data_IF_346402965849
#
_entry.id   IF_346402965849
#
_cell.length_a   1.000
_cell.length_b   1.000
_cell.length_c   1.000
_cell.angle_alpha   90.00
_cell.angle_beta   90.00
_cell.angle_gamma   90.00
#
_symmetry.space_group_name_H-M   'P 1'
#
loop_
_entity.id
_entity.type
_entity.pdbx_description
1 polymer ?
#
# COMPACT_ATOMS: atom_id res chain seq x y z
N UNK A 1 -2.05 2.75 -27.26
CA UNK A 1 -0.97 2.23 -27.20
C UNK A 1 -0.75 2.08 -25.74
N UNK A 2 -0.98 0.69 -25.36
CA UNK A 2 -1.13 -0.13 -24.10
C UNK A 2 0.85 0.05 -23.92
N UNK A 3 1.07 1.16 -22.70
CA UNK A 3 2.24 1.18 -22.03
C UNK A 3 1.72 -0.34 -20.65
N UNK A 4 2.56 -1.24 -21.32
CA UNK A 4 2.48 -2.34 -19.77
C UNK A 4 3.10 -1.27 -18.99
N UNK A 5 2.80 -1.54 -17.72
CA UNK A 5 3.25 -0.68 -16.81
C UNK A 5 4.55 -1.54 -16.31
N UNK A 6 5.85 -1.32 -16.36
CA UNK A 6 6.60 -2.29 -16.08
C UNK A 6 6.60 -3.28 -14.71
N UNK A 7 6.76 -4.53 -14.49
CA UNK A 7 5.66 -5.56 -14.13
C UNK A 7 6.00 -5.66 -13.04
N UNK A 8 5.23 -5.46 -11.43
CA UNK A 8 5.94 -4.94 -10.25
C UNK A 8 6.44 -6.65 -10.23
N UNK A 9 8.13 -6.72 -9.27
CA UNK A 9 8.33 -7.97 -8.70
C UNK A 9 8.10 -8.49 -7.75
N UNK A 10 7.64 -9.92 -7.41
CA UNK A 10 6.72 -10.49 -6.58
C UNK A 10 8.31 -11.46 -5.62
N UNK A 11 8.09 -11.15 -4.04
CA UNK A 11 8.94 -11.76 -3.59
C UNK A 11 8.43 -12.80 -2.71
N UNK A 12 8.17 -14.16 -2.25
CA UNK A 12 7.95 -14.68 -1.05
C UNK A 12 9.01 -14.08 -0.06
N UNK A 13 8.34 -14.35 1.39
CA UNK A 13 8.82 -13.62 2.72
C UNK A 13 9.05 -14.95 3.03
N UNK A 14 10.07 -15.34 3.55
CA UNK A 14 10.09 -17.13 4.00
C UNK A 14 11.20 -16.53 5.67
N UNK A 15 12.01 -15.61 5.35
CA UNK A 15 12.42 -15.55 6.93
C UNK A 15 13.01 -14.27 7.03
N UNK A 16 13.88 -14.15 8.52
CA UNK A 16 14.28 -12.51 8.51
C UNK A 16 13.30 -11.77 9.13
N UNK A 17 13.92 -10.32 8.87
CA UNK A 17 13.42 -8.47 8.97
C UNK A 17 12.25 -9.02 8.37
N UNK A 18 12.23 -9.32 6.98
CA UNK A 18 10.89 -9.31 6.03
C UNK A 18 9.61 -9.90 6.64
N UNK A 19 9.94 -11.64 7.26
CA UNK A 19 9.28 -12.05 8.39
C UNK A 19 8.64 -11.20 9.38
N UNK A 20 9.31 -10.66 9.91
CA UNK A 20 8.66 -10.13 11.64
C UNK A 20 7.88 -8.83 10.78
N UNK A 21 8.32 -8.20 9.65
CA UNK A 21 7.64 -6.68 9.11
C UNK A 21 6.37 -7.30 8.90
N UNK A 22 6.42 -8.22 7.79
CA UNK A 22 5.16 -8.66 7.77
C UNK A 22 3.90 -9.13 8.64
N UNK A 23 4.12 -9.68 10.07
CA UNK A 23 3.71 -10.05 10.91
C UNK A 23 3.50 -8.93 11.84
N UNK A 24 4.03 -8.14 11.89
CA UNK A 24 4.02 -7.23 12.99
C UNK A 24 3.09 -6.14 11.86
N UNK A 25 2.85 -5.89 10.56
CA UNK A 25 2.14 -4.98 10.17
C UNK A 25 0.80 -5.74 10.05
N UNK A 26 0.80 -7.11 9.74
CA UNK A 26 -0.65 -7.74 9.84
C UNK A 26 -1.26 -7.57 11.52
N UNK A 27 -0.17 -7.95 12.53
CA UNK A 27 -0.92 -7.84 13.96
C UNK A 27 -1.83 -6.17 14.08
N UNK A 28 -0.88 -5.07 13.70
CA UNK A 28 -1.02 -4.04 13.97
C UNK A 28 -2.60 -3.96 13.30
N UNK A 29 -3.00 -4.30 11.64
CA UNK A 29 -3.75 -3.77 10.90
C UNK A 29 -5.00 -4.46 11.81
N UNK A 30 -4.95 -5.63 12.24
CA UNK A 30 -5.66 -6.65 13.05
C UNK A 30 -6.25 -5.59 14.65
N UNK A 31 -4.97 -4.79 15.06
CA UNK A 31 -5.32 -3.92 16.45
C UNK A 31 -6.46 -2.68 15.80
N UNK A 32 -5.87 -2.58 14.60
CA UNK A 32 -6.77 -0.99 14.00
C UNK A 32 -8.37 -1.54 13.98
N UNK A 33 -8.60 -2.95 13.00
CA UNK A 33 -10.00 -3.30 12.52
C UNK A 33 -10.28 -3.47 14.29
N UNK A 34 -9.64 -3.77 15.31
CA UNK A 34 -10.71 -3.90 16.71
C UNK A 34 -11.11 -2.70 16.93
N UNK A 35 -10.38 -1.79 17.00
CA UNK A 35 -10.78 -0.26 17.51
C UNK A 35 -11.96 0.17 16.84
N UNK A 36 -11.64 -0.04 15.53
CA UNK A 36 -12.63 0.38 14.30
C UNK A 36 -13.87 -0.43 14.59
N UNK A 37 -14.23 -1.47 14.69
CA UNK A 37 -15.53 -2.25 15.06
C UNK A 37 -15.87 -2.18 16.66
N UNK A 38 -15.12 -1.62 17.06
CA UNK A 38 -15.95 -1.34 18.74
C UNK A 38 -16.40 0.18 18.60
N UNK A 39 -15.64 1.30 17.63
CA UNK A 39 -16.76 2.65 17.68
C UNK A 39 -17.85 2.45 16.51
N UNK A 40 -17.83 1.47 15.93
CA UNK A 40 -18.61 1.15 14.95
C UNK A 40 -19.97 0.98 15.99
N UNK A 41 -19.62 -0.41 16.76
CA UNK A 41 -20.68 -0.26 17.69
C UNK A 41 -21.36 0.36 18.66
N UNK A 42 -20.28 1.16 18.89
CA UNK A 42 -20.60 2.43 19.97
C UNK A 42 -21.41 3.52 19.32
N UNK A 43 -21.07 3.41 18.07
CA UNK A 43 -22.16 4.82 17.24
C UNK A 43 -23.46 3.65 16.72
N UNK A 44 -23.83 2.26 16.72
CA UNK A 44 -24.48 1.79 16.24
C UNK A 44 -24.91 1.83 14.56
N UNK A 45 -24.07 2.24 13.96
CA UNK A 45 -23.62 1.88 12.39
C UNK A 45 -23.36 0.59 12.08
N UNK A 46 -23.48 0.57 10.67
CA UNK A 46 -23.57 -1.05 9.94
C UNK A 46 -22.63 -0.62 8.84
N UNK A 47 -22.46 0.20 8.60
CA UNK A 47 -21.07 0.74 7.26
C UNK A 47 -20.07 1.93 8.23
N UNK A 48 -18.77 1.72 7.83
CA UNK A 48 -17.72 2.63 8.17
C UNK A 48 -16.96 3.26 6.73
N UNK A 49 -16.22 3.82 6.71
CA UNK A 49 -15.22 4.88 5.90
C UNK A 49 -14.07 4.46 6.54
N UNK A 50 -12.97 3.71 6.15
CA UNK A 50 -12.02 3.83 6.97
C UNK A 50 -10.38 4.45 5.71
N UNK A 51 -9.68 5.42 6.36
CA UNK A 51 -8.75 5.75 5.52
C UNK A 51 -7.71 4.37 5.27
N UNK A 52 -7.71 4.21 3.83
CA UNK A 52 -6.69 3.24 2.97
C UNK A 52 -5.23 2.91 3.59
N UNK A 53 -5.02 3.88 3.95
CA UNK A 53 -3.76 4.25 4.33
C UNK A 53 -3.25 3.29 5.72
N UNK A 54 -3.88 3.79 6.67
CA UNK A 54 -3.62 4.06 8.00
C UNK A 54 -4.57 3.09 8.72
N UNK A 55 -5.47 2.51 8.16
CA UNK A 55 -7.27 1.96 8.54
C UNK A 55 -8.17 2.91 9.29
N UNK A 56 -7.78 4.04 9.76
CA UNK A 56 -8.75 4.41 11.05
C UNK A 56 -10.27 5.01 10.67
N UNK A 57 -11.28 4.78 11.41
CA UNK A 57 -12.54 5.43 11.24
C UNK A 57 -12.10 7.36 10.89
N UNK A 58 -12.97 7.67 9.17
CA UNK A 58 -12.75 8.68 9.02
C UNK A 58 -14.32 9.16 8.90
N UNK A 59 -15.68 8.12 8.24
CA UNK A 59 -16.89 8.34 8.28
C UNK A 59 -17.49 7.20 8.37
N UNK A 60 -18.48 7.43 8.80
CA UNK A 60 -20.37 6.28 9.43
C UNK A 60 -20.77 6.92 8.39
N UNK A 61 -22.02 5.49 8.11
CA UNK A 61 -23.44 5.34 7.70
C UNK A 61 -24.08 4.92 8.72
N UNK A 62 -25.14 5.65 9.13
CA UNK A 62 -26.29 5.73 10.02
C UNK A 62 -27.23 4.80 9.50
N UNK A 63 -28.22 3.91 9.55
CA UNK A 63 -28.99 3.37 9.29
C UNK A 63 -30.90 4.20 9.52
N UNK A 64 -30.56 5.20 10.79
CA UNK A 64 -31.23 5.58 11.04
C UNK A 64 -31.15 7.16 11.89
N UNK A 65 -31.60 7.57 12.99
CA UNK A 65 -30.97 8.74 13.46
C UNK A 65 -29.34 9.03 13.46
N UNK A 66 -29.08 10.00 12.71
CA UNK A 66 -27.59 10.66 13.06
C UNK A 66 -27.47 10.91 13.80
N UNK A 67 -26.13 10.57 14.50
CA UNK A 67 -25.95 11.18 16.24
C UNK A 67 -25.41 12.56 16.04
N UNK A 68 -25.73 13.52 17.10
CA UNK A 68 -25.78 15.29 16.89
C UNK A 68 -24.37 15.74 16.58
N UNK A 69 -23.19 14.88 16.78
CA UNK A 69 -22.02 15.23 16.64
C UNK A 69 -21.35 14.84 15.08
N UNK A 70 -22.23 14.38 13.59
CA UNK A 70 -21.89 14.32 13.02
C UNK A 70 -22.84 15.33 11.75
N UNK A 71 -22.06 15.45 10.64
CA UNK A 71 -23.14 16.29 9.31
C UNK A 71 -24.03 15.25 9.05
N UNK A 72 -25.00 15.99 8.12
CA UNK A 72 -25.57 15.16 7.48
C UNK A 72 -24.71 14.80 6.09
N UNK A 73 -25.38 13.53 5.80
CA UNK A 73 -24.85 12.43 5.14
C UNK A 73 -24.24 13.18 3.65
N UNK A 74 -22.85 12.85 3.20
CA UNK A 74 -23.12 13.42 1.67
C UNK A 74 -23.82 12.17 0.78
N UNK A 75 -23.31 12.89 -0.75
CA UNK A 75 -23.91 12.10 -1.96
C UNK A 75 -23.76 10.50 -1.91
N UNK A 76 -22.85 10.03 -1.11
CA UNK A 76 -22.43 8.60 -1.14
C UNK A 76 -23.38 8.15 0.42
N UNK A 77 -23.99 8.99 1.20
CA UNK A 77 -24.49 8.55 2.17
C UNK A 77 -23.82 8.48 3.76
N UNK A 78 -22.78 9.08 3.39
CA UNK A 78 -21.49 9.46 4.37
C UNK A 78 -21.65 10.63 5.23
N UNK A 79 -21.51 9.92 6.63
CA UNK A 79 -21.42 10.98 7.39
C UNK A 79 -20.47 11.39 8.18
N UNK A 80 -19.52 12.74 8.19
CA UNK A 80 -18.30 12.70 9.04
C UNK A 80 -18.51 13.61 10.22
N UNK A 81 -17.98 13.19 11.40
CA UNK A 81 -18.06 14.18 12.72
C UNK A 81 -18.00 15.75 12.54
N UNK A 82 -18.73 16.32 12.78
CA UNK A 82 -18.58 18.01 13.00
C UNK A 82 -17.34 18.93 13.52
N UNK A 83 -16.36 19.55 13.45
CA UNK A 83 -15.10 19.85 13.94
C UNK A 83 -15.58 20.53 14.86
N UNK A 84 -15.27 19.88 16.49
CA UNK A 84 -15.03 20.45 17.27
C UNK A 84 -15.67 19.84 18.11
N UNK A 85 -16.54 18.29 17.96
CA UNK A 85 -17.58 17.86 18.25
C UNK A 85 -16.63 16.76 18.79
N UNK A 86 -16.92 16.26 21.10
CA UNK A 86 -16.33 15.08 20.90
C UNK A 86 -15.96 14.09 20.23
N UNK A 87 -16.94 13.43 19.19
CA UNK A 87 -16.41 12.49 18.19
C UNK A 87 -15.40 13.18 17.44
N UNK A 88 -15.72 13.96 16.76
CA UNK A 88 -14.16 14.35 15.59
C UNK A 88 -12.82 14.63 16.52
N UNK A 89 -12.74 14.88 18.23
CA UNK A 89 -11.72 15.08 18.67
C UNK A 89 -11.24 13.06 18.62
N UNK A 90 -12.23 12.38 19.56
CA UNK A 90 -11.88 11.16 19.42
C UNK A 90 -11.72 10.12 18.34
N UNK A 91 -12.42 10.58 17.23
CA UNK A 91 -11.99 10.42 15.36
C UNK A 91 -10.33 10.88 15.40
N UNK A 92 -10.26 11.76 15.37
CA UNK A 92 -8.58 12.53 15.28
C UNK A 92 -7.78 11.59 16.74
N UNK A 93 -7.84 11.37 17.39
CA UNK A 93 -6.93 10.22 18.39
C UNK A 93 -6.78 9.16 18.45
N UNK A 94 -7.26 8.99 17.05
CA UNK A 94 -6.85 7.22 17.10
C UNK A 94 -5.59 7.08 15.86
N UNK A 95 -4.72 5.76 16.44
CA UNK A 95 -3.48 5.80 15.94
C UNK A 95 -3.88 4.20 14.72
N UNK A 96 -3.91 4.63 13.82
CA UNK A 96 -3.72 3.89 12.42
C UNK A 96 -2.24 2.88 12.37
N UNK A 97 -2.45 1.90 11.79
CA UNK A 97 -1.45 1.26 11.33
C UNK A 97 -0.31 1.82 10.74
N UNK A 98 0.98 1.74 10.22
CA UNK A 98 1.66 2.56 9.35
C UNK A 98 1.12 2.44 8.02
N UNK A 99 1.54 3.03 6.93
CA UNK A 99 1.47 3.15 5.44
C UNK A 99 2.05 2.14 4.91
N UNK A 100 1.75 1.27 3.96
CA UNK A 100 2.59 -0.08 4.52
C UNK A 100 3.71 0.27 3.06
N UNK A 101 3.36 0.62 2.05
CA UNK A 101 4.07 1.43 0.68
C UNK A 101 5.79 1.76 1.71
N UNK A 102 5.36 2.93 2.20
CA UNK A 102 5.89 3.91 2.92
C UNK A 102 7.15 2.70 3.84
N UNK A 103 6.30 1.64 4.85
CA UNK A 103 6.98 0.97 5.77
C UNK A 103 8.46 -0.50 4.57
N UNK A 104 7.68 -0.69 3.80
CA UNK A 104 8.69 -1.61 3.20
C UNK A 104 9.39 -0.56 2.10
N UNK A 105 9.04 0.29 1.55
CA UNK A 105 10.25 1.57 0.96
C UNK A 105 11.31 1.82 2.04
N UNK A 106 11.11 2.29 2.95
CA UNK A 106 12.19 2.48 3.83
C UNK A 106 12.59 1.11 4.59
N UNK A 107 11.90 0.16 4.79
CA UNK A 107 13.00 -0.79 5.45
C UNK A 107 13.99 -1.46 4.40
N UNK A 108 13.14 -1.48 2.90
CA UNK A 108 14.21 -2.38 2.18
C UNK A 108 15.01 -0.95 1.07
N UNK A 109 15.15 -0.09 1.51
CA UNK A 109 15.48 1.38 0.54
C UNK A 109 14.87 1.14 -1.06
N UNK A 110 13.52 0.91 -1.02
CA UNK A 110 13.23 0.89 -2.02
C UNK A 110 13.02 2.18 -3.12
N UNK A 111 13.80 2.75 -4.03
CA UNK A 111 13.01 4.06 -4.47
C UNK A 111 11.58 3.73 -5.05
N UNK A 112 11.15 4.79 -4.38
CA UNK A 112 9.55 5.36 -5.23
C UNK A 112 9.08 6.04 -6.10
N UNK A 113 10.51 6.42 -6.11
CA UNK A 113 10.74 7.87 -7.55
C UNK A 113 11.89 7.71 -8.35
N UNK A 114 11.75 7.91 -9.41
CA UNK A 114 13.27 8.41 -10.40
C UNK A 114 13.73 9.72 -10.99
N UNK A 115 14.69 10.46 -10.78
CA UNK A 115 15.52 11.45 -11.24
C UNK A 115 15.80 10.69 -12.22
N UNK A 116 15.63 11.74 -13.29
CA UNK A 116 16.82 11.36 -14.23
C UNK A 116 17.35 13.05 -15.70
N UNK A 117 18.35 12.57 -16.08
CA UNK A 117 18.80 14.09 -16.96
C UNK A 117 18.77 13.24 -18.52
N UNK A 118 18.20 13.98 -19.97
CA UNK A 118 18.57 13.26 -21.10
C UNK A 118 18.27 14.47 -21.77
N UNK A 119 18.45 13.96 -23.08
CA UNK A 119 19.11 15.06 -24.36
C UNK A 119 17.50 15.26 -25.69
N UNK A 120 17.28 16.48 -25.66
CA UNK A 120 16.09 16.35 -26.84
C UNK A 120 16.41 16.34 -28.03
N UNK A 121 15.52 16.19 -29.17
CA UNK A 121 15.43 16.58 -30.39
C UNK A 121 17.02 17.42 -30.97
N UNK A 122 16.44 18.65 -29.78
CA UNK A 122 17.19 19.57 -30.77
C UNK A 122 18.53 19.72 -29.88
N UNK A 123 19.44 18.86 -29.35
CA UNK A 123 20.58 18.90 -28.71
C UNK A 123 20.73 19.48 -27.49
N UNK A 124 18.81 20.14 -26.40
CA UNK A 124 19.30 20.85 -25.13
C UNK A 124 19.09 19.65 -24.04
N UNK A 125 19.39 19.49 -23.21
CA UNK A 125 19.70 18.96 -21.71
C UNK A 125 18.20 19.42 -21.14
N UNK A 126 17.38 18.11 -20.84
CA UNK A 126 16.68 18.44 -19.73
C UNK A 126 16.55 17.80 -18.48
N UNK A 127 16.36 17.80 -17.34
CA UNK A 127 15.71 17.34 -16.37
C UNK A 127 14.69 16.98 -15.54
N UNK A 128 14.18 15.98 -15.68
CA UNK A 128 13.09 15.63 -15.23
C UNK A 128 13.00 14.09 -13.50
N UNK A 129 11.36 14.49 -13.49
CA UNK A 129 11.23 12.96 -12.07
C UNK A 129 10.10 12.47 -12.66
N UNK A 130 9.85 11.43 -11.81
CA UNK A 130 9.08 10.60 -12.63
C UNK A 130 8.45 9.40 -11.17
N UNK A 131 7.40 9.64 -10.50
CA UNK A 131 7.07 8.40 -9.86
C UNK A 131 7.18 6.83 -10.35
N UNK A 132 7.55 6.07 -9.52
CA UNK A 132 8.00 4.52 -9.67
C UNK A 132 6.16 3.82 -9.58
N UNK A 133 6.05 2.52 -9.89
CA UNK A 133 4.75 1.95 -9.60
C UNK A 133 3.58 2.86 -9.93
N UNK A 134 2.50 2.37 -8.76
CA UNK A 134 1.40 3.33 -8.92
C UNK A 134 1.76 4.26 -7.85
N UNK A 135 0.85 5.65 -8.23
CA UNK A 135 1.17 6.32 -6.31
C UNK A 135 0.09 6.10 -5.62
N UNK A 136 0.58 6.21 -4.11
CA UNK A 136 -0.14 6.10 -2.76
C UNK A 136 -0.34 4.39 -2.55
N UNK A 137 0.77 3.48 -3.76
CA UNK A 137 0.45 2.19 -3.64
C UNK A 137 1.71 1.57 -4.88
N UNK A 138 2.92 1.97 -4.16
CA UNK A 138 4.14 1.79 -4.84
C UNK A 138 4.66 -0.12 -4.58
N UNK A 139 4.66 -0.30 -3.68
CA UNK A 139 4.73 -1.40 -2.68
C UNK A 139 3.87 -2.30 -1.79
N UNK A 140 3.87 -3.11 -1.72
CA UNK A 140 2.79 -4.30 -0.71
C UNK A 140 2.96 -5.79 -0.08
N UNK A 141 2.42 -5.61 0.82
CA UNK A 141 2.82 -7.27 1.56
C UNK A 141 1.11 -7.96 0.36
N UNK A 142 1.41 -9.34 0.58
CA UNK A 142 0.51 -10.23 0.32
C UNK A 142 0.44 -11.50 1.08
N UNK A 143 -0.67 -11.91 1.85
CA UNK A 143 -0.54 -12.93 2.11
C UNK A 143 -2.15 -13.53 2.03
N UNK A 144 -2.01 -14.88 2.42
CA UNK A 144 -3.16 -15.60 2.25
C UNK A 144 -4.01 -16.26 3.40
N UNK A 145 -3.08 -16.10 4.85
CA UNK A 145 -3.94 -16.37 6.19
C UNK A 145 -3.36 -15.40 7.25
N UNK A 146 -3.27 -15.35 8.12
CA UNK A 146 -2.42 -15.14 9.50
C UNK A 146 -1.44 -15.55 9.39
N UNK A 147 -1.46 -16.54 9.09
CA UNK A 147 0.30 -17.70 9.44
C UNK A 147 0.63 -17.51 8.02
N UNK A 148 0.04 -17.08 7.10
CA UNK A 148 0.60 -17.27 5.76
C UNK A 148 0.14 -17.85 4.75
N UNK A 149 0.92 -18.09 3.55
CA UNK A 149 2.02 -17.51 2.79
C UNK A 149 2.25 -16.34 3.11
N UNK A 150 3.34 -15.87 3.09
CA UNK A 150 3.81 -14.51 2.97
C UNK A 150 4.54 -13.37 1.63
N UNK A 151 3.71 -12.42 1.14
CA UNK A 151 4.70 -12.54 -0.19
C UNK A 151 4.80 -10.67 0.04
N UNK A 152 5.88 -9.86 -0.79
CA UNK A 152 5.74 -8.75 -1.13
C UNK A 152 5.45 -8.86 -2.33
N UNK A 153 5.24 -7.43 -2.93
CA UNK A 153 5.03 -6.63 -4.57
C UNK A 153 6.14 -5.31 -4.15
N UNK A 154 7.19 -5.64 -5.01
CA UNK A 154 7.69 -4.29 -5.15
C UNK A 154 7.94 -3.57 -6.57
N UNK A 155 7.89 -2.45 -6.96
CA UNK A 155 8.17 -1.50 -8.41
C UNK A 155 9.36 -2.66 -9.21
N UNK A 156 9.77 -3.11 -10.23
CA UNK A 156 10.77 -3.60 -10.88
C UNK A 156 11.94 -2.24 -11.45
N UNK A 157 12.82 -1.58 -9.93
CA UNK A 157 13.42 -0.65 -10.38
C UNK A 157 14.45 -0.82 -11.72
N UNK A 158 15.13 -2.05 -11.73
CA UNK A 158 16.15 -1.86 -12.60
C UNK A 158 15.65 -2.18 -13.99
N UNK A 159 14.34 -2.88 -13.95
CA UNK A 159 13.68 -2.61 -15.53
C UNK A 159 13.06 -1.21 -15.72
N UNK A 160 13.04 -0.62 -14.99
CA UNK A 160 12.77 1.23 -14.97
C UNK A 160 13.63 2.00 -15.17
N UNK A 161 15.04 1.78 -14.53
CA UNK A 161 16.18 2.23 -15.04
C UNK A 161 16.89 1.79 -16.25
N UNK A 162 16.47 0.42 -16.78
CA UNK A 162 16.89 -0.22 -17.91
C UNK A 162 15.80 1.08 -19.29
N UNK A 163 14.27 0.92 -19.10
CA UNK A 163 13.43 1.49 -19.71
C UNK A 163 14.93 3.00 -19.97
N UNK A 164 14.40 3.94 -19.13
CA UNK A 164 14.94 5.33 -19.02
C UNK A 164 16.41 5.17 -19.74
N UNK A 165 17.19 4.46 -19.19
CA UNK A 165 18.38 4.46 -20.29
C UNK A 165 17.98 3.72 -21.62
N UNK A 166 17.35 3.02 -22.06
CA UNK A 166 16.68 3.24 -23.60
C UNK A 166 16.29 4.25 -24.22
N UNK A 167 15.77 5.21 -23.60
CA UNK A 167 15.53 6.61 -23.89
C UNK A 167 16.41 7.65 -23.68
N UNK A 168 17.49 7.01 -23.93
CA UNK A 168 18.63 7.74 -23.25
C UNK A 168 18.67 9.25 -22.35
N UNK A 169 17.82 8.25 -21.29
CA UNK A 169 18.24 9.06 -20.12
C UNK A 169 19.13 8.43 -19.20
N UNK A 170 20.01 9.69 -18.49
CA UNK A 170 20.72 9.48 -17.10
C UNK A 170 19.87 9.47 -16.06
N UNK A 171 19.77 7.85 -15.28
CA UNK A 171 19.00 8.00 -13.99
C UNK A 171 19.98 8.21 -13.03
N UNK A 172 19.10 9.16 -11.79
CA UNK A 172 20.07 9.99 -10.53
C UNK A 172 19.82 8.52 -9.39
N UNK A 173 21.06 8.77 -8.60
CA UNK A 173 20.75 7.69 -7.39
C UNK A 173 19.86 8.32 -6.70
N UNK A 174 19.17 7.31 -5.71
CA UNK A 174 19.69 5.63 -5.51
C UNK A 174 19.10 4.59 -6.68
N UNK A 175 18.44 5.29 -6.93
CA UNK A 175 17.61 4.49 -8.52
C UNK A 175 18.56 3.53 -9.87
N UNK A 176 19.49 4.44 -9.35
CA UNK A 176 20.66 4.16 -10.49
C UNK A 176 21.36 2.86 -10.63
N UNK A 177 21.55 2.41 -8.96
CA UNK A 177 22.50 1.32 -8.65
C UNK A 177 21.47 0.45 -7.44
N UNK A 178 20.20 0.73 -7.64
CA UNK A 178 19.36 0.04 -6.68
C UNK A 178 18.90 -1.89 -7.29
N UNK A 179 19.01 -2.51 -6.49
CA UNK A 179 19.23 -3.99 -6.78
C UNK A 179 17.83 -4.67 -5.96
N UNK A 180 16.89 -5.63 -6.89
CA UNK A 180 16.03 -5.86 -6.20
C UNK A 180 16.83 -7.43 -5.45
N UNK A 181 16.96 -7.02 -4.37
CA UNK A 181 17.62 -8.33 -3.24
C UNK A 181 17.71 -8.10 -1.94
N UNK A 182 16.29 -8.92 -1.63
CA UNK A 182 15.94 -8.46 -0.14
C UNK A 182 16.46 -9.78 0.87
N UNK A 183 16.82 -9.64 1.96
CA UNK A 183 17.06 -10.67 2.67
C UNK A 183 16.32 -11.46 3.00
N UNK A 184 15.99 -12.74 3.38
CA UNK A 184 15.09 -13.74 3.45
C UNK A 184 13.96 -13.73 2.64
N UNK A 185 13.99 -13.04 1.83
CA UNK A 185 12.68 -13.00 0.28
C UNK A 185 13.74 -13.95 -0.86
N UNK A 186 12.85 -14.56 -1.33
CA UNK A 186 12.58 -15.27 -2.94
C UNK A 186 11.65 -14.88 -4.40
N UNK A 187 12.42 -13.93 -5.16
CA UNK A 187 12.05 -13.20 -5.81
C UNK A 187 10.60 -14.69 -7.08
N UNK A 188 9.51 -14.66 -7.16
CA UNK A 188 9.07 -15.56 -7.92
C UNK A 188 8.50 -14.56 -8.96
N UNK A 189 7.91 -15.32 -10.27
CA UNK A 189 6.90 -15.04 -11.06
C UNK A 189 5.42 -14.89 -10.60
N UNK A 190 4.91 -14.36 -10.93
CA UNK A 190 3.32 -13.42 -11.09
C UNK A 190 2.86 -14.72 -10.92
N UNK A 191 3.10 -15.83 -11.77
CA UNK A 191 1.88 -16.89 -12.16
C UNK A 191 2.10 -18.05 -11.31
N UNK A 192 3.60 -18.15 -10.78
CA UNK A 192 3.44 -19.09 -9.27
C UNK A 192 2.81 -18.52 -7.80
N UNK A 193 2.83 -17.03 -7.77
CA UNK A 193 1.89 -16.50 -6.69
C UNK A 193 0.18 -16.93 -6.66
N UNK A 194 -0.02 -16.70 -8.05
CA UNK A 194 -1.11 -17.28 -8.66
C UNK A 194 -1.93 -18.66 -8.12
N UNK A 195 -0.67 -19.65 -8.68
CA UNK A 195 -1.20 -20.74 -8.46
C UNK A 195 -1.36 -21.35 -6.82
N UNK A 196 -0.36 -20.64 -6.28
CA UNK A 196 0.15 -20.57 -5.11
C UNK A 196 -1.80 -19.98 -4.46
N UNK A 197 -2.10 -19.42 -4.95
CA UNK A 197 -3.30 -18.73 -4.39
C UNK A 197 -4.58 -19.75 -4.45
N UNK A 198 -4.57 -20.02 -5.74
CA UNK A 198 -5.98 -21.03 -6.59
C UNK A 198 -5.33 -22.22 -5.34
N UNK A 199 -4.19 -22.75 -5.10
CA UNK A 199 -4.06 -24.34 -4.62
C UNK A 199 -4.79 -23.52 -2.95
N UNK A 200 -4.65 -22.55 -1.88
CA UNK A 200 -5.11 -22.44 -1.23
C UNK A 200 -6.47 -22.13 -1.20
N UNK A 201 -6.97 -21.22 -1.59
CA UNK A 201 -8.43 -21.17 -1.77
C UNK A 201 -9.22 -22.90 -2.17
N UNK A 202 -8.74 -23.66 -2.74
CA UNK A 202 -8.75 -25.15 -2.90
C UNK A 202 -9.26 -26.07 -2.03
N UNK A 203 -7.91 -25.92 -1.05
CA UNK A 203 -7.79 -26.17 0.19
C UNK A 203 -8.40 -26.27 1.30
N UNK A 204 -9.48 -24.70 1.10
CA UNK A 204 -10.50 -24.18 2.11
C UNK A 204 -11.42 -24.79 2.05
N UNK A 205 -11.53 -24.93 0.77
CA UNK A 205 -13.01 -25.40 0.26
C UNK A 205 -13.47 -26.55 0.14
N UNK A 206 -12.38 -27.77 0.28
CA UNK A 206 -12.73 -28.94 0.79
C UNK A 206 -12.45 -29.28 2.02
#
# INVERSE_FOLDING_TARGET
MNQETPDNAIFIIESGAALQLVRDYIADRGRVATVVAGLAKELGISRATTDHRTGVLQGVVFDGEIHPDFRKPDRRGVSYARKGSPWAKRLKEQVGHADQSQLIAQTFGIPLSIGYTGRGAGGEEYEGWRCIGSPLSECGFLWMSHDGPFAMWTPDVPAIVAAARADNETVAEPAASFKLEFPGCRRIRKEEWEIMVLQHKLQKAA
#
